data_IF_079387990572
#
_entry.id   IF_079387990572
#
_cell.length_a   1.000
_cell.length_b   1.000
_cell.length_c   1.000
_cell.angle_alpha   90.00
_cell.angle_beta   90.00
_cell.angle_gamma   90.00
#
_symmetry.space_group_name_H-M   'P 1'
#
loop_
_entity.id
_entity.type
_entity.pdbx_description
1 polymer ?
#
# COMPACT_ATOMS: atom_id res chain seq x y z
N UNK A 1 -7.09 25.77 -4.36
CA UNK A 1 -6.32 24.23 -3.96
C UNK A 1 -6.55 23.29 -4.30
N UNK A 2 -6.07 22.40 -4.86
CA UNK A 2 -6.13 21.41 -5.81
C UNK A 2 -6.55 20.25 -4.66
N UNK A 3 -7.82 19.63 -4.68
CA UNK A 3 -8.26 18.45 -3.63
C UNK A 3 -6.87 17.41 -3.79
N UNK A 4 -7.15 16.44 -2.72
CA UNK A 4 -5.60 15.91 -2.48
C UNK A 4 -6.22 14.35 -3.37
N UNK A 5 -6.08 14.45 -4.43
CA UNK A 5 -6.19 12.92 -5.43
C UNK A 5 -6.16 12.19 -4.24
N UNK A 6 -7.39 10.83 -4.38
CA UNK A 6 -7.08 9.37 -4.00
C UNK A 6 -6.14 8.95 -4.94
N UNK A 7 -5.05 8.27 -3.79
CA UNK A 7 -4.57 7.23 -5.10
C UNK A 7 -5.23 6.47 -5.08
N UNK A 8 -4.64 5.47 -6.58
CA UNK A 8 -5.48 4.78 -7.28
C UNK A 8 -5.42 3.33 -6.26
N UNK A 9 -5.77 2.03 -6.63
CA UNK A 9 -5.83 1.08 -6.13
C UNK A 9 -4.79 0.01 -6.10
N UNK A 10 -3.82 0.08 -4.79
CA UNK A 10 -2.52 -0.82 -4.82
C UNK A 10 -3.09 -2.58 -4.47
N UNK A 11 -2.56 -3.46 -5.68
CA UNK A 11 -2.35 -4.61 -5.24
C UNK A 11 -1.34 -5.09 -4.63
N UNK A 12 -1.29 -5.74 -2.93
CA UNK A 12 -0.27 -6.44 -2.41
C UNK A 12 0.40 -7.45 -3.21
N UNK A 13 0.24 -7.56 -4.13
CA UNK A 13 0.96 -9.06 -4.74
C UNK A 13 2.05 -8.29 -5.81
N UNK A 14 2.04 -6.86 -5.63
CA UNK A 14 2.67 -6.10 -6.75
C UNK A 14 4.01 -5.45 -5.79
N UNK A 15 3.38 -5.20 -4.53
CA UNK A 15 4.31 -4.93 -3.51
C UNK A 15 5.26 -5.97 -3.09
N UNK A 16 4.96 -7.36 -3.02
CA UNK A 16 5.47 -8.71 -2.76
C UNK A 16 6.36 -8.82 -4.15
N UNK A 17 6.21 -8.39 -5.25
CA UNK A 17 6.95 -8.21 -5.99
C UNK A 17 8.39 -7.31 -6.13
N UNK A 18 8.06 -6.16 -6.06
CA UNK A 18 8.59 -5.23 -5.97
C UNK A 18 9.66 -5.26 -4.94
N UNK A 19 9.38 -5.95 -3.83
CA UNK A 19 10.05 -6.26 -2.88
C UNK A 19 11.01 -7.46 -3.23
N UNK A 20 11.05 -8.13 -3.90
CA UNK A 20 11.54 -9.13 -4.96
C UNK A 20 12.67 -9.03 -5.35
N UNK A 21 12.00 -8.01 -6.23
CA UNK A 21 13.16 -7.19 -7.46
C UNK A 21 14.14 -6.37 -7.29
N UNK A 22 13.40 -5.52 -5.86
CA UNK A 22 14.18 -4.20 -5.23
C UNK A 22 14.38 -4.68 -3.71
N UNK A 23 15.61 -5.66 -3.75
CA UNK A 23 15.33 -6.21 -2.20
C UNK A 23 16.32 -5.11 -1.29
N UNK A 24 15.64 -5.02 0.05
CA UNK A 24 16.29 -4.40 1.12
C UNK A 24 17.65 -4.36 2.03
N UNK A 25 18.59 -4.40 0.75
CA UNK A 25 19.86 -4.79 1.06
C UNK A 25 20.73 -3.39 1.45
N UNK A 26 21.66 -3.34 2.48
CA UNK A 26 22.21 -2.43 2.83
C UNK A 26 23.46 -1.82 1.24
N UNK A 27 23.44 -0.81 0.74
CA UNK A 27 24.30 -0.46 -0.21
C UNK A 27 26.20 -1.40 0.05
N UNK A 28 26.84 -1.42 -0.37
CA UNK A 28 27.98 -1.51 -0.42
C UNK A 28 28.77 -0.63 -0.47
N UNK A 29 29.90 -0.61 0.89
CA UNK A 29 30.50 0.69 0.59
C UNK A 29 31.18 1.11 -0.65
N UNK A 30 31.52 0.54 -1.51
CA UNK A 30 32.05 0.51 -2.80
C UNK A 30 30.94 1.09 -3.67
N UNK A 31 29.86 0.62 -3.70
CA UNK A 31 29.02 1.66 -4.62
C UNK A 31 29.20 3.00 -4.63
N UNK A 32 29.03 3.38 -5.99
CA UNK A 32 28.65 4.94 -6.61
C UNK A 32 27.24 5.80 -5.11
N UNK A 33 27.61 6.88 -5.15
CA UNK A 33 26.94 7.69 -4.36
C UNK A 33 25.55 7.48 -5.42
N UNK A 34 25.36 7.50 -6.53
CA UNK A 34 24.25 7.16 -7.29
C UNK A 34 23.64 6.41 -7.27
N UNK A 35 24.23 5.40 -7.37
CA UNK A 35 23.73 3.60 -6.73
C UNK A 35 22.81 3.46 -5.60
N UNK A 36 23.59 4.27 -4.50
CA UNK A 36 23.31 4.24 -2.80
C UNK A 36 21.97 4.60 -3.42
N UNK A 37 21.77 6.30 -3.70
CA UNK A 37 20.63 7.01 -4.07
C UNK A 37 19.43 6.21 -4.64
N UNK A 38 20.11 5.60 -5.95
CA UNK A 38 18.79 4.48 -6.24
C UNK A 38 18.22 3.70 -5.21
N UNK A 39 19.22 3.02 -4.45
CA UNK A 39 18.77 1.92 -4.12
C UNK A 39 17.51 2.36 -3.07
N UNK A 40 17.95 2.93 -2.21
CA UNK A 40 17.44 3.96 -1.21
C UNK A 40 16.13 4.21 -1.83
N UNK A 41 16.21 5.37 -2.39
CA UNK A 41 15.28 5.99 -3.13
C UNK A 41 14.12 4.77 -3.56
N UNK A 42 14.56 3.83 -4.15
CA UNK A 42 13.47 2.49 -4.17
C UNK A 42 12.72 2.20 -2.88
N UNK A 43 13.75 1.87 -2.04
CA UNK A 43 13.31 1.23 -0.68
C UNK A 43 12.24 2.42 -0.08
N UNK A 44 12.52 3.90 -0.43
CA UNK A 44 11.50 4.30 -0.13
C UNK A 44 10.08 4.64 -0.72
N UNK A 45 10.07 4.55 -2.10
CA UNK A 45 8.86 4.10 -2.73
C UNK A 45 7.77 2.99 -2.55
N UNK A 46 8.64 1.42 -2.18
CA UNK A 46 8.01 0.82 -1.87
C UNK A 46 7.37 0.71 -0.75
N UNK A 47 8.05 1.20 0.56
CA UNK A 47 7.76 1.43 1.87
C UNK A 47 6.50 2.44 1.82
N UNK A 48 6.28 3.11 1.01
CA UNK A 48 4.83 4.28 0.71
C UNK A 48 4.03 3.29 0.18
N UNK A 49 4.24 2.75 -0.97
CA UNK A 49 2.88 1.57 -1.57
C UNK A 49 2.47 1.18 -0.91
N UNK A 50 3.51 0.10 -0.04
CA UNK A 50 2.76 -0.51 0.82
C UNK A 50 2.01 -0.13 2.29
N UNK A 51 2.13 0.87 2.51
CA UNK A 51 1.74 1.88 3.75
C UNK A 51 0.31 2.48 3.05
N UNK A 52 -0.12 2.57 1.47
CA UNK A 52 -0.78 2.37 0.91
C UNK A 52 -1.76 1.48 0.64
N UNK A 53 -1.31 0.81 0.36
CA UNK A 53 -2.16 -0.82 0.28
C UNK A 53 -2.67 -1.34 1.59
N UNK A 54 -1.64 -1.11 2.44
CA UNK A 54 -2.78 -1.52 3.81
C UNK A 54 -4.00 -0.39 4.39
N UNK A 55 -3.79 1.03 3.96
CA UNK A 55 -4.55 1.87 4.45
C UNK A 55 -5.61 1.20 3.39
N UNK A 56 -5.91 0.95 2.20
CA UNK A 56 -6.67 0.70 1.65
C UNK A 56 -7.40 -0.94 2.09
N UNK A 57 -6.75 -1.54 2.32
CA UNK A 57 -7.42 -2.41 3.08
C UNK A 57 -8.52 -2.42 3.88
N UNK A 58 -7.48 -1.89 5.07
CA UNK A 58 -8.12 -1.29 6.26
C UNK A 58 -9.80 -0.20 6.01
N UNK A 59 -9.58 0.48 4.93
CA UNK A 59 -10.67 1.50 4.71
C UNK A 59 -11.76 0.62 3.97
N UNK A 60 -11.38 -0.59 2.84
CA UNK A 60 -12.57 -1.30 1.88
C UNK A 60 -13.19 -2.49 3.42
N UNK A 61 -12.52 -3.01 4.42
CA UNK A 61 -13.05 -3.65 5.77
C UNK A 61 -13.99 -2.64 6.40
N UNK A 62 -14.19 -1.64 6.41
CA UNK A 62 -14.67 -0.79 7.50
C UNK A 62 -16.02 -0.50 6.55
N UNK A 63 -16.22 -0.36 5.10
CA UNK A 63 -17.62 -0.59 4.47
C UNK A 63 -18.00 -1.57 4.34
N UNK A 64 -17.18 -2.78 4.49
CA UNK A 64 -18.20 -3.90 4.49
C UNK A 64 -18.82 -4.20 6.07
N UNK A 65 -17.97 -3.99 7.19
CA UNK A 65 -18.64 -3.99 8.21
C UNK A 65 -20.54 -3.17 8.35
N UNK A 66 -20.71 -2.28 7.73
CA UNK A 66 -21.59 -1.38 8.19
C UNK A 66 -22.64 -1.72 7.16
N UNK A 67 -22.24 -2.77 5.74
CA UNK A 67 -23.12 -3.19 5.39
C UNK A 67 -23.76 -4.79 5.72
N UNK A 68 -22.76 -5.25 6.37
CA UNK A 68 -23.33 -6.73 7.12
C UNK A 68 -24.92 -6.43 8.07
N UNK A 69 -25.11 -5.34 8.45
CA UNK A 69 -25.74 -4.72 9.52
C UNK A 69 -27.14 -4.43 9.70
N UNK A 70 -27.88 -4.23 8.25
CA UNK A 70 -29.07 -3.86 7.61
C UNK A 70 -29.78 -4.77 7.06
N UNK A 71 -29.28 -5.83 7.20
CA UNK A 71 -30.05 -7.07 6.45
C UNK A 71 -31.23 -8.13 7.92
N UNK A 72 -31.22 -7.72 8.68
CA UNK A 72 -32.11 -8.38 9.85
C UNK A 72 -33.30 -7.98 10.44
N UNK A 73 -33.74 -6.54 9.62
CA UNK A 73 -35.22 -6.37 10.57
C UNK A 73 -36.15 -6.29 9.53
N UNK A 74 -36.63 -6.89 8.91
CA UNK A 74 -37.52 -7.35 7.74
C UNK A 74 -38.42 -8.28 8.13
N UNK A 75 -39.37 -8.43 8.73
CA UNK A 75 -41.03 -9.17 9.00
C UNK A 75 -41.45 -9.91 10.27
N UNK A 76 -41.99 -8.48 10.72
CA UNK A 76 -43.17 -9.74 12.03
C UNK A 76 -44.43 -8.64 11.27
N UNK A 77 -45.54 -10.05 10.50
CA UNK A 77 -46.74 -9.33 10.05
C UNK A 77 -47.51 -9.64 11.06
#
# INVERSE_FOLDING_TARGET
MSEPTKAPHIDPALVTWLERVFPNKCPNVSDGEREIWMAVGTQGVIANLQAIAVAQEEDSTASDILNAGSSHFGCIE
#
